data_IF_032522042432
#
_entry.id   IF_032522042432
#
_cell.length_a   1.000
_cell.length_b   1.000
_cell.length_c   1.000
_cell.angle_alpha   90.00
_cell.angle_beta   90.00
_cell.angle_gamma   90.00
#
_symmetry.space_group_name_H-M   'P 1'
#
loop_
_entity.id
_entity.type
_entity.pdbx_description
1 polymer ?
#
# COMPACT_ATOMS: atom_id res chain seq x y z
N UNK A 1 1.63 -30.35 -11.32
CA UNK A 1 0.86 -31.39 -10.36
C UNK A 1 0.96 -31.49 -8.88
N UNK A 2 2.61 -32.98 -9.49
CA UNK A 2 3.57 -32.96 -7.81
C UNK A 2 3.72 -32.27 -6.90
N UNK A 3 4.19 -30.84 -7.38
CA UNK A 3 4.11 -29.67 -5.83
C UNK A 3 3.40 -29.37 -5.81
N UNK A 4 1.65 -29.29 -5.86
CA UNK A 4 0.51 -28.95 -5.11
C UNK A 4 0.27 -30.20 -4.31
N UNK A 5 0.45 -31.51 -5.10
CA UNK A 5 0.24 -32.66 -3.95
C UNK A 5 1.32 -32.46 -3.08
N UNK A 6 2.27 -32.16 -3.17
CA UNK A 6 3.46 -32.06 -2.16
C UNK A 6 3.11 -31.28 -1.10
N UNK A 7 2.52 -30.15 -1.51
CA UNK A 7 1.59 -29.00 -0.39
C UNK A 7 0.53 -29.24 -0.05
N UNK A 8 -0.16 -30.61 -0.54
CA UNK A 8 -1.51 -30.97 0.56
C UNK A 8 -2.28 -30.21 -0.19
N UNK A 9 -2.29 -29.53 -1.48
CA UNK A 9 -3.38 -29.44 -2.48
C UNK A 9 -3.82 -30.21 -2.79
N UNK A 10 -5.56 -30.05 -3.05
CA UNK A 10 -6.32 -31.56 -4.00
C UNK A 10 -6.70 -30.68 -5.06
N UNK A 11 -6.73 -32.04 -5.87
CA UNK A 11 -7.46 -31.32 -7.48
C UNK A 11 -8.76 -30.86 -7.22
N UNK A 12 -9.84 -30.52 -6.19
CA UNK A 12 -10.71 -30.03 -5.95
C UNK A 12 -10.28 -28.56 -5.76
N UNK A 13 -9.35 -28.45 -5.09
CA UNK A 13 -9.22 -27.09 -4.81
C UNK A 13 -8.56 -26.47 -6.04
N UNK A 14 -7.34 -27.10 -6.89
CA UNK A 14 -6.63 -26.44 -7.08
C UNK A 14 -7.75 -26.23 -8.99
N UNK A 15 -8.74 -26.87 -8.79
CA UNK A 15 -9.77 -26.36 -9.95
C UNK A 15 -10.74 -25.69 -9.41
N UNK A 16 -11.55 -25.43 -8.23
CA UNK A 16 -11.86 -23.91 -7.39
C UNK A 16 -11.40 -23.11 -8.02
N UNK A 17 -10.06 -23.09 -7.73
CA UNK A 17 -8.92 -21.82 -7.68
C UNK A 17 -8.52 -22.17 -9.33
N UNK A 18 -8.61 -22.59 -10.37
CA UNK A 18 -7.99 -22.75 -11.60
C UNK A 18 -6.78 -22.69 -11.69
N UNK A 19 -6.30 -23.21 -11.03
CA UNK A 19 -4.52 -23.08 -11.33
C UNK A 19 -3.82 -23.51 -12.02
N UNK A 20 -3.31 -23.26 -13.02
CA UNK A 20 -2.66 -23.72 -14.39
C UNK A 20 -0.93 -23.30 -13.97
N UNK A 21 -0.56 -24.11 -15.39
CA UNK A 21 0.51 -24.08 -15.37
C UNK A 21 1.20 -23.27 -16.92
N UNK A 22 2.29 -22.31 -16.36
CA UNK A 22 2.95 -21.62 -17.92
C UNK A 22 4.20 -22.40 -18.15
N UNK A 23 4.19 -23.17 -19.27
CA UNK A 23 5.26 -23.87 -19.93
C UNK A 23 6.73 -22.83 -19.59
N UNK A 24 7.74 -23.62 -19.54
CA UNK A 24 9.05 -23.10 -19.71
C UNK A 24 9.88 -22.78 -20.78
N UNK A 25 9.32 -22.76 -21.57
CA UNK A 25 8.92 -21.67 -23.65
C UNK A 25 9.16 -20.26 -23.45
N UNK A 26 9.56 -19.60 -24.32
CA UNK A 26 9.91 -18.52 -23.87
C UNK A 26 8.72 -17.67 -24.71
N UNK A 27 7.85 -18.48 -25.53
CA UNK A 27 6.85 -18.01 -26.54
C UNK A 27 5.50 -19.08 -26.87
N UNK A 28 5.21 -19.28 -25.88
CA UNK A 28 4.01 -20.18 -25.79
C UNK A 28 2.82 -19.90 -25.97
N UNK A 29 2.75 -18.26 -25.42
CA UNK A 29 1.14 -17.82 -25.80
C UNK A 29 1.83 -16.92 -27.27
N UNK A 30 2.58 -16.34 -27.75
CA UNK A 30 2.73 -15.90 -28.99
C UNK A 30 2.44 -16.45 -29.62
N UNK A 31 3.21 -18.13 -30.09
CA UNK A 31 2.91 -19.54 -30.71
C UNK A 31 1.30 -19.40 -31.21
N UNK A 32 0.64 -19.49 -29.64
CA UNK A 32 -0.99 -19.87 -29.56
C UNK A 32 -1.76 -19.23 -30.00
N UNK A 33 -1.75 -17.74 -29.91
CA UNK A 33 -2.55 -16.26 -30.14
C UNK A 33 -2.14 -15.47 -30.76
N UNK A 34 -2.97 -14.95 -32.18
CA UNK A 34 -2.31 -13.94 -32.83
C UNK A 34 -2.27 -12.76 -32.78
N UNK A 35 -3.01 -12.37 -31.52
CA UNK A 35 -3.03 -11.00 -30.73
C UNK A 35 -1.68 -10.26 -30.08
N UNK A 36 -0.73 -10.04 -30.28
CA UNK A 36 0.13 -10.04 -29.40
C UNK A 36 -0.21 -8.16 -28.81
N UNK A 37 -0.70 -7.70 -28.88
CA UNK A 37 -1.30 -6.20 -28.37
C UNK A 37 -1.94 -6.19 -27.09
N UNK A 38 -3.20 -7.28 -27.74
CA UNK A 38 -3.75 -7.58 -26.15
C UNK A 38 -3.28 -8.66 -24.79
N UNK A 39 -1.94 -9.15 -25.55
CA UNK A 39 -1.34 -9.94 -24.32
C UNK A 39 -0.25 -8.93 -24.06
N UNK A 40 0.38 -8.22 -24.43
CA UNK A 40 1.11 -6.93 -23.72
C UNK A 40 0.35 -6.28 -23.29
N UNK A 41 -1.21 -5.56 -23.47
CA UNK A 41 -1.84 -5.05 -22.76
C UNK A 41 -2.59 -5.51 -21.48
N UNK A 42 -2.28 -7.18 -21.66
CA UNK A 42 -3.04 -7.60 -20.09
C UNK A 42 -1.43 -8.26 -19.03
N UNK A 43 -0.58 -7.62 -19.78
CA UNK A 43 0.82 -7.38 -19.30
C UNK A 43 1.36 -9.46 -19.15
N UNK A 44 0.65 -10.32 -19.77
CA UNK A 44 1.16 -11.49 -20.44
C UNK A 44 2.29 -11.83 -21.01
N UNK A 45 2.77 -10.77 -22.00
CA UNK A 45 4.32 -10.64 -22.43
C UNK A 45 4.40 -9.25 -21.84
N UNK A 46 5.67 -9.40 -22.07
CA UNK A 46 7.21 -8.21 -22.14
C UNK A 46 8.00 -8.09 -23.08
N UNK A 47 7.93 -6.76 -23.24
CA UNK A 47 8.78 -6.30 -24.32
C UNK A 47 10.54 -6.29 -24.73
N UNK A 48 10.87 -6.84 -25.47
CA UNK A 48 12.51 -7.88 -25.47
C UNK A 48 13.47 -6.08 -25.44
N UNK A 49 14.45 -5.67 -24.64
CA UNK A 49 15.01 -5.14 -23.86
C UNK A 49 15.78 -4.16 -25.33
N UNK A 50 16.02 -4.71 -26.71
CA UNK A 50 16.28 -4.70 -27.88
C UNK A 50 15.18 -3.93 -28.51
N UNK A 51 13.96 -4.21 -28.15
CA UNK A 51 12.22 -3.92 -28.54
C UNK A 51 12.40 -4.36 -29.74
N UNK A 52 13.01 -5.82 -30.21
CA UNK A 52 12.82 -7.00 -31.35
C UNK A 52 12.03 -7.91 -30.68
N UNK A 53 11.03 -7.66 -30.65
CA UNK A 53 9.54 -8.48 -30.20
C UNK A 53 9.60 -8.70 -28.98
N UNK A 54 8.55 -9.75 -28.49
CA UNK A 54 8.03 -10.27 -27.40
C UNK A 54 8.59 -11.31 -26.33
N UNK A 55 8.05 -11.63 -25.30
CA UNK A 55 8.49 -13.13 -24.74
C UNK A 55 7.45 -13.44 -23.66
N UNK A 56 6.83 -14.43 -23.21
CA UNK A 56 5.88 -15.19 -22.16
C UNK A 56 6.42 -14.11 -20.60
N UNK A 57 5.67 -13.67 -20.07
CA UNK A 57 5.72 -13.33 -18.76
C UNK A 57 6.06 -14.53 -17.73
N UNK A 58 5.25 -15.36 -17.92
CA UNK A 58 5.12 -16.45 -17.04
C UNK A 58 5.87 -17.42 -17.68
N UNK A 59 6.57 -18.35 -17.15
CA UNK A 59 7.54 -19.15 -17.58
C UNK A 59 7.84 -19.99 -16.72
N UNK A 60 8.06 -21.99 -16.62
CA UNK A 60 7.98 -22.49 -15.24
C UNK A 60 7.41 -22.13 -14.38
N UNK A 61 5.90 -21.54 -14.14
CA UNK A 61 5.28 -21.49 -12.95
C UNK A 61 4.13 -22.11 -13.09
N UNK A 62 3.62 -22.57 -11.38
CA UNK A 62 2.23 -22.53 -11.51
C UNK A 62 1.34 -21.07 -11.66
N UNK A 63 0.44 -21.11 -12.04
CA UNK A 63 -0.66 -19.93 -12.14
C UNK A 63 -1.94 -19.99 -11.37
N UNK A 64 -1.43 -18.84 -10.72
CA UNK A 64 -2.65 -18.49 -9.66
C UNK A 64 -3.63 -17.17 -10.37
N UNK A 65 -4.79 -17.91 -11.26
CA UNK A 65 -6.08 -16.92 -11.72
C UNK A 65 -6.54 -15.83 -10.79
N UNK A 66 -5.99 -14.29 -10.89
CA UNK A 66 -6.60 -13.19 -9.40
C UNK A 66 -8.11 -12.85 -10.00
N UNK A 67 -8.99 -12.49 -9.89
CA UNK A 67 -10.55 -12.48 -10.31
C UNK A 67 -11.11 -11.65 -9.58
N UNK A 68 -11.88 -10.89 -10.12
CA UNK A 68 -12.58 -9.63 -10.20
C UNK A 68 -13.41 -10.26 -8.95
N UNK A 69 -14.66 -9.22 -8.84
CA UNK A 69 -16.04 -9.39 -8.30
C UNK A 69 -17.19 -10.45 -9.59
N UNK A 70 -16.63 -9.97 -10.39
CA UNK A 70 -17.55 -10.92 -11.32
C UNK A 70 -17.02 -12.08 -11.54
N UNK A 71 -15.95 -12.51 -10.94
CA UNK A 71 -15.36 -13.72 -11.47
C UNK A 71 -14.58 -13.62 -12.77
N UNK A 72 -14.31 -12.41 -13.42
CA UNK A 72 -13.44 -12.82 -14.26
C UNK A 72 -12.13 -12.62 -14.31
N UNK A 73 -10.96 -13.11 -14.84
CA UNK A 73 -9.23 -13.31 -14.68
C UNK A 73 -9.11 -11.98 -14.94
N UNK A 74 -8.26 -11.20 -14.13
CA UNK A 74 -7.85 -9.77 -14.63
C UNK A 74 -6.49 -9.85 -14.37
N UNK A 75 -5.77 -10.70 -13.73
CA UNK A 75 -4.35 -10.63 -13.37
C UNK A 75 -3.97 -12.47 -13.46
N UNK A 76 -2.96 -12.39 -13.27
CA UNK A 76 -2.02 -13.62 -12.46
C UNK A 76 -1.31 -13.65 -11.43
N UNK A 77 -0.60 -14.66 -10.31
CA UNK A 77 0.04 -14.56 -9.50
C UNK A 77 0.86 -15.82 -10.26
N UNK A 78 2.02 -15.80 -10.27
CA UNK A 78 2.95 -16.85 -10.53
C UNK A 78 4.09 -17.47 -9.87
N UNK A 79 4.11 -19.20 -9.23
CA UNK A 79 5.00 -19.25 -8.72
C UNK A 79 6.03 -20.30 -9.18
N UNK A 80 6.88 -19.87 -9.10
CA UNK A 80 8.46 -20.99 -9.79
C UNK A 80 8.56 -22.37 -9.29
N UNK A 81 8.70 -23.29 -10.01
CA UNK A 81 9.02 -24.88 -9.43
C UNK A 81 10.22 -24.99 -9.00
N UNK A 82 11.28 -24.10 -9.44
CA UNK A 82 12.52 -23.95 -9.31
C UNK A 82 13.04 -23.20 -8.36
N UNK A 83 14.50 -23.10 -7.80
CA UNK A 83 14.96 -22.26 -7.20
C UNK A 83 15.68 -20.61 -7.58
N UNK A 84 14.80 -20.37 -8.89
CA UNK A 84 14.85 -19.02 -9.41
C UNK A 84 14.43 -18.03 -8.92
N UNK A 85 14.43 -16.51 -8.67
CA UNK A 85 14.69 -15.50 -8.48
C UNK A 85 13.42 -15.21 -9.31
N UNK A 86 12.22 -14.12 -9.40
CA UNK A 86 11.97 -13.94 -7.75
C UNK A 86 10.73 -15.43 -7.89
N UNK A 87 10.74 -15.40 -6.49
CA UNK A 87 9.95 -17.01 -6.15
C UNK A 87 8.38 -16.76 -6.70
N UNK A 88 7.77 -15.49 -5.96
CA UNK A 88 6.83 -14.98 -6.86
C UNK A 88 6.70 -14.02 -7.74
N UNK A 89 5.90 -13.93 -8.86
CA UNK A 89 5.89 -12.86 -9.98
C UNK A 89 4.38 -12.70 -10.21
N UNK A 90 3.80 -11.20 -9.96
CA UNK A 90 2.32 -11.16 -10.05
C UNK A 90 2.42 -10.58 -11.61
N UNK A 91 1.41 -10.76 -11.73
CA UNK A 91 0.88 -9.74 -13.27
C UNK A 91 1.29 -8.07 -12.98
N UNK A 92 1.86 -7.29 -14.02
CA UNK A 92 2.16 -5.96 -13.86
C UNK A 92 0.58 -5.08 -13.56
N UNK A 93 0.82 -3.89 -13.17
CA UNK A 93 -0.28 -3.31 -13.23
C UNK A 93 -1.08 -2.66 -14.81
N UNK A 94 -2.58 -2.63 -15.02
CA UNK A 94 -2.54 -2.62 -16.07
C UNK A 94 -4.01 -1.90 -16.19
N UNK A 95 -5.08 -1.93 -17.14
CA UNK A 95 -6.03 -1.27 -17.35
C UNK A 95 -7.38 -2.36 -16.07
N UNK A 96 -7.09 -3.06 -16.41
CA UNK A 96 -8.21 -3.92 -15.59
C UNK A 96 -7.42 -4.59 -14.02
N UNK A 97 -6.08 -4.43 -13.98
CA UNK A 97 -5.47 -5.22 -12.58
C UNK A 97 -4.67 -3.94 -12.13
N UNK A 98 -5.03 -3.70 -10.75
CA UNK A 98 -4.34 -2.74 -9.55
C UNK A 98 -4.02 -3.54 -8.48
N UNK A 99 -2.59 -4.07 -8.25
CA UNK A 99 -2.04 -5.00 -7.23
C UNK A 99 -2.88 -4.23 -5.81
N UNK A 100 -3.13 -2.89 -5.26
CA UNK A 100 -3.56 -2.10 -4.28
C UNK A 100 -4.84 -2.11 -4.41
N UNK A 101 -6.08 -3.01 -4.75
CA UNK A 101 -7.59 -2.96 -5.19
C UNK A 101 -8.05 -4.41 -4.96
N UNK A 102 -6.79 -5.44 -5.55
CA UNK A 102 -7.67 -7.06 -5.51
C UNK A 102 -7.00 -7.47 -4.38
N UNK A 103 -8.31 -8.43 -4.07
CA UNK A 103 -7.77 -9.49 -2.77
C UNK A 103 -7.89 -10.80 -4.08
N UNK A 104 -6.62 -11.81 -3.74
CA UNK A 104 -6.19 -13.00 -4.02
C UNK A 104 -7.79 -14.01 -3.20
N UNK A 105 -8.18 -14.48 -3.88
CA UNK A 105 -9.37 -15.58 -3.36
C UNK A 105 -10.85 -14.68 -2.90
N UNK A 106 -10.64 -13.51 -3.61
CA UNK A 106 -12.32 -12.78 -2.31
C UNK A 106 -13.33 -13.49 -3.53
N UNK A 107 -13.19 -13.26 -4.71
CA UNK A 107 -14.20 -14.26 -5.77
C UNK A 107 -14.57 -15.79 -5.27
N UNK A 108 -13.70 -15.66 -4.50
CA UNK A 108 -14.03 -17.57 -4.29
C UNK A 108 -14.77 -17.54 -2.68
N UNK A 109 -14.18 -16.85 -1.95
CA UNK A 109 -14.82 -16.59 -0.71
C UNK A 109 -16.39 -16.43 -1.19
N UNK A 110 -16.50 -15.42 -1.76
CA UNK A 110 -18.08 -14.97 -1.67
C UNK A 110 -18.82 -16.21 -2.56
N UNK A 111 -18.38 -17.01 -3.17
CA UNK A 111 -18.82 -17.94 -3.98
C UNK A 111 -19.32 -18.48 -3.00
N UNK A 112 -19.11 -19.19 -2.08
CA UNK A 112 -19.05 -19.99 -1.19
C UNK A 112 -19.95 -19.28 -0.21
N UNK A 113 -20.36 -18.29 0.46
CA UNK A 113 -21.08 -17.13 0.64
C UNK A 113 -20.97 -16.01 0.41
N UNK A 114 -21.78 -15.22 0.02
CA UNK A 114 -21.48 -13.95 -0.25
C UNK A 114 -21.79 -12.78 0.82
N UNK A 115 -22.11 -13.21 1.61
CA UNK A 115 -21.30 -12.15 3.18
C UNK A 115 -21.20 -13.00 4.29
N UNK A 116 -20.19 -13.61 3.99
CA UNK A 116 -19.37 -14.38 5.02
C UNK A 116 -19.37 -13.73 6.29
N UNK A 117 -19.60 -14.14 7.40
CA UNK A 117 -19.37 -13.23 8.80
C UNK A 117 -18.32 -12.77 9.05
N UNK A 118 -17.12 -13.20 8.42
CA UNK A 118 -15.68 -13.22 8.79
C UNK A 118 -14.86 -13.61 7.29
N UNK A 119 -14.19 -12.48 7.35
CA UNK A 119 -12.86 -12.76 6.13
C UNK A 119 -11.55 -12.90 6.71
N UNK A 120 -10.41 -13.75 7.05
CA UNK A 120 -9.35 -13.73 7.02
C UNK A 120 -8.32 -12.93 6.09
N UNK A 121 -7.34 -12.74 6.15
CA UNK A 121 -6.40 -11.73 5.52
C UNK A 121 -5.10 -12.42 5.52
N UNK A 122 -4.53 -12.86 4.65
CA UNK A 122 -3.12 -13.78 4.72
C UNK A 122 -2.32 -12.75 3.75
N UNK A 123 -0.97 -13.31 3.82
CA UNK A 123 0.15 -12.76 2.65
C UNK A 123 0.08 -13.33 1.40
N UNK A 124 -0.02 -14.64 0.98
CA UNK A 124 0.32 -15.64 0.07
C UNK A 124 -0.54 -16.31 -0.29
N UNK A 125 -0.54 -16.53 -1.86
CA UNK A 125 -1.59 -17.78 -2.43
C UNK A 125 -1.30 -18.42 -2.13
N UNK A 126 -0.28 -19.30 -1.73
CA UNK A 126 -0.44 -20.74 -0.79
C UNK A 126 -1.24 -20.94 0.66
N UNK A 127 -1.33 -19.74 1.79
CA UNK A 127 -1.96 -19.88 2.72
C UNK A 127 -3.48 -19.85 2.27
N UNK A 128 -3.90 -19.00 1.14
CA UNK A 128 -5.04 -18.93 0.89
C UNK A 128 -5.73 -20.54 0.72
N UNK A 129 -5.42 -20.99 -0.25
CA UNK A 129 -5.36 -22.61 -0.85
C UNK A 129 -5.44 -23.29 0.45
N UNK A 130 -4.11 -23.09 1.24
CA UNK A 130 -4.44 -23.92 2.60
C UNK A 130 -5.65 -24.04 4.04
N UNK A 131 -5.76 -23.08 3.49
CA UNK A 131 -6.93 -22.25 4.72
C UNK A 131 -8.06 -22.98 4.08
N UNK A 132 -8.44 -23.23 2.32
CA UNK A 132 -10.18 -23.38 1.73
C UNK A 132 -9.62 -24.89 2.04
N UNK A 133 -8.76 -25.86 1.90
CA UNK A 133 -8.23 -26.83 1.96
C UNK A 133 -8.70 -27.49 3.59
N UNK A 134 -8.35 -26.86 4.79
CA UNK A 134 -8.55 -26.71 6.01
C UNK A 134 -10.12 -26.86 6.46
N UNK A 135 -11.32 -26.78 4.96
CA UNK A 135 -12.37 -26.25 5.14
C UNK A 135 -12.79 -24.94 5.95
N UNK A 136 -11.54 -23.72 5.69
CA UNK A 136 -12.16 -22.42 6.28
C UNK A 136 -12.21 -21.02 4.87
N UNK A 137 -13.25 -21.23 3.97
CA UNK A 137 -13.59 -21.22 2.86
C UNK A 137 -14.01 -19.72 3.27
N UNK A 138 -13.08 -18.81 4.20
CA UNK A 138 -13.08 -17.60 3.99
C UNK A 138 -12.12 -16.80 4.38
N UNK A 139 -10.93 -17.38 3.37
CA UNK A 139 -9.49 -16.42 3.65
C UNK A 139 -9.38 -15.83 1.95
N UNK A 140 -8.55 -14.94 2.03
CA UNK A 140 -8.08 -13.78 1.12
C UNK A 140 -6.32 -13.89 1.12
N UNK A 141 -5.50 -13.36 0.11
CA UNK A 141 -4.74 -12.76 0.48
C UNK A 141 -4.29 -10.98 -0.37
N UNK A 142 -3.14 -10.18 0.05
CA UNK A 142 -2.84 -9.37 -0.93
C UNK A 142 -1.28 -9.94 -1.58
N UNK A 143 -1.67 -8.52 -2.58
CA UNK A 143 -0.68 -9.51 -3.68
C UNK A 143 0.72 -9.04 -3.76
N UNK A 144 1.28 -9.33 -2.79
CA UNK A 144 2.93 -8.95 -2.60
C UNK A 144 3.17 -7.32 -2.30
N UNK A 145 2.11 -7.00 -1.72
CA UNK A 145 2.18 -5.63 -1.61
C UNK A 145 1.56 -5.51 0.13
N UNK A 146 2.35 -4.45 0.99
CA UNK A 146 1.31 -3.92 1.80
C UNK A 146 -0.07 -4.18 1.99
N UNK A 147 -1.46 -3.82 3.35
CA UNK A 147 -2.51 -4.08 2.88
C UNK A 147 -2.95 -2.65 2.56
N UNK A 148 -3.10 -2.23 1.21
CA UNK A 148 -3.79 -1.11 0.93
C UNK A 148 -5.46 -0.47 1.67
N UNK A 149 -5.15 0.55 1.55
CA UNK A 149 -6.81 1.67 2.62
C UNK A 149 -7.64 0.77 1.40
N UNK A 150 -7.80 0.79 0.09
CA UNK A 150 -8.61 0.36 -0.89
C UNK A 150 -8.56 -1.05 -0.53
N UNK A 151 -8.08 -2.16 -0.66
CA UNK A 151 -8.38 -4.00 0.09
C UNK A 151 -8.86 -3.49 1.66
N UNK A 152 -8.96 -2.60 2.34
CA UNK A 152 -9.24 -2.34 3.99
C UNK A 152 -11.01 -1.67 3.33
N UNK A 153 -11.00 -0.84 2.32
CA UNK A 153 -12.77 -0.61 2.44
C UNK A 153 -13.27 -1.92 1.62
N UNK A 154 -12.73 -2.76 0.44
CA UNK A 154 -13.27 -3.73 -0.23
C UNK A 154 -13.43 -4.86 0.80
N UNK A 155 -13.10 -5.38 1.93
CA UNK A 155 -12.98 -5.95 2.86
C UNK A 155 -13.92 -5.84 4.03
N UNK A 156 -14.15 -4.42 4.47
CA UNK A 156 -15.14 -3.80 4.87
C UNK A 156 -16.62 -3.77 3.93
N UNK A 157 -16.82 -4.05 2.52
CA UNK A 157 -17.74 -3.95 2.24
C UNK A 157 -18.23 -5.44 1.82
N UNK A 158 -17.29 -6.37 2.34
CA UNK A 158 -17.72 -7.49 2.18
C UNK A 158 -18.39 -8.19 3.43
N UNK A 159 -17.58 -7.95 4.87
CA UNK A 159 -17.72 -8.68 6.02
C UNK A 159 -17.72 -7.27 7.26
N UNK A 160 -18.25 -7.90 8.09
CA UNK A 160 -18.25 -7.06 9.20
C UNK A 160 -16.84 -7.20 10.09
N UNK A 161 -16.09 -8.53 10.17
CA UNK A 161 -15.47 -9.30 11.00
C UNK A 161 -13.80 -9.34 10.14
N UNK A 162 -12.87 -8.70 9.97
CA UNK A 162 -11.56 -8.70 9.20
C UNK A 162 -10.74 -9.29 10.14
N UNK A 163 -10.10 -10.40 10.05
CA UNK A 163 -9.05 -11.35 10.95
C UNK A 163 -7.87 -10.74 10.01
N UNK A 164 -6.81 -9.78 10.16
CA UNK A 164 -5.37 -9.46 9.78
C UNK A 164 -4.15 -10.84 10.12
N UNK A 165 -3.91 -11.90 9.63
CA UNK A 165 -3.06 -12.88 10.39
C UNK A 165 -1.32 -12.83 9.20
N UNK A 166 -0.82 -12.68 10.22
CA UNK A 166 0.40 -11.91 9.71
C UNK A 166 1.45 -13.37 10.21
N UNK A 167 2.32 -13.61 9.36
CA UNK A 167 3.70 -14.24 10.08
C UNK A 167 4.39 -13.59 11.15
N UNK A 168 4.91 -14.42 12.01
CA UNK A 168 5.51 -14.24 13.59
C UNK A 168 6.68 -13.52 13.59
N UNK A 169 7.28 -12.88 12.00
CA UNK A 169 8.22 -11.89 11.70
C UNK A 169 8.51 -10.78 12.20
N UNK A 170 9.44 -9.92 12.52
CA UNK A 170 9.63 -8.52 12.26
C UNK A 170 8.75 -8.14 11.54
N UNK A 171 8.46 -8.19 9.48
CA UNK A 171 8.22 -7.46 8.78
C UNK A 171 6.68 -8.18 9.17
N UNK A 172 5.85 -9.27 9.55
CA UNK A 172 4.75 -9.11 9.60
C UNK A 172 4.06 -8.34 10.89
N UNK A 173 4.60 -8.28 12.04
CA UNK A 173 4.51 -7.39 13.21
C UNK A 173 4.49 -5.62 12.14
N UNK A 174 5.93 -5.36 11.54
CA UNK A 174 5.27 -4.09 10.91
C UNK A 174 4.01 -3.66 9.82
N UNK A 175 3.85 -4.75 9.30
CA UNK A 175 3.02 -4.66 8.15
C UNK A 175 1.75 -4.72 9.02
N UNK A 176 1.23 -5.73 9.99
CA UNK A 176 0.32 -5.51 11.40
C UNK A 176 0.38 -3.80 11.60
N UNK A 177 1.10 -3.42 12.19
CA UNK A 177 0.91 -1.75 12.57
C UNK A 177 0.35 -0.79 10.78
N UNK A 178 0.94 -0.89 10.17
CA UNK A 178 0.81 -0.26 9.46
C UNK A 178 -0.89 -0.70 8.94
N UNK A 179 -1.11 -1.52 9.07
CA UNK A 179 -2.58 -1.95 8.43
C UNK A 179 -3.44 -1.43 9.70
N UNK A 180 -3.17 -1.57 10.81
CA UNK A 180 -3.80 -0.88 11.76
C UNK A 180 -3.92 0.81 11.50
N UNK A 181 -2.55 1.77 11.63
CA UNK A 181 -2.58 3.26 11.16
C UNK A 181 -4.01 3.03 10.13
N UNK A 182 -3.98 2.18 8.52
CA UNK A 182 -4.43 2.69 7.54
C UNK A 182 -5.93 2.18 7.98
N UNK A 183 -6.50 1.70 9.17
CA UNK A 183 -7.94 1.19 9.49
C UNK A 183 -8.66 2.04 10.05
N UNK A 184 -7.81 3.28 10.77
CA UNK A 184 -8.43 3.91 12.00
C UNK A 184 -8.97 4.98 11.65
N UNK A 185 -9.15 5.89 10.13
CA UNK A 185 -10.16 6.41 9.75
C UNK A 185 -11.01 5.91 8.68
N UNK A 186 -11.05 4.52 8.65
CA UNK A 186 -12.34 3.72 7.66
C UNK A 186 -13.32 3.11 9.16
N UNK A 187 -12.61 3.32 10.21
CA UNK A 187 -13.25 2.14 11.20
C UNK A 187 -14.76 2.89 11.86
N UNK A 188 -15.49 2.24 11.72
CA UNK A 188 -17.29 2.73 12.16
C UNK A 188 -17.54 2.02 12.85
N UNK A 189 -18.59 2.11 13.73
CA UNK A 189 -19.49 1.41 14.99
C UNK A 189 -19.88 0.45 14.05
N UNK A 190 -19.72 -1.11 14.76
CA UNK A 190 -19.93 -2.50 14.07
C UNK A 190 -18.97 -2.91 13.62
N UNK A 191 -18.30 -2.19 12.60
CA UNK A 191 -16.91 -3.79 12.35
C UNK A 191 -16.10 -4.22 13.24
N UNK A 192 -15.77 -5.16 13.24
CA UNK A 192 -14.63 -5.68 13.80
C UNK A 192 -13.51 -6.20 13.28
N UNK A 193 -12.12 -5.31 13.51
CA UNK A 193 -10.83 -5.78 13.15
C UNK A 193 -10.01 -6.64 13.91
N UNK A 194 -9.75 -7.78 13.79
CA UNK A 194 -8.70 -8.62 14.82
C UNK A 194 -7.35 -8.29 14.33
N UNK A 195 -6.22 -8.87 14.98
CA UNK A 195 -4.41 -8.86 14.24
C UNK A 195 -4.33 -10.03 15.01
N UNK A 196 -3.75 -11.11 14.16
CA UNK A 196 -3.34 -12.52 15.19
C UNK A 196 -1.52 -12.19 14.19
N UNK A 197 -0.76 -12.46 15.09
CA UNK A 197 0.25 -13.03 14.52
C UNK A 197 0.99 -13.91 14.74
N UNK A 198 1.06 -14.90 14.11
CA UNK A 198 1.58 -16.09 14.45
C UNK A 198 3.07 -16.20 15.09
N UNK A 199 3.16 -17.91 15.47
CA UNK A 199 4.33 -17.89 15.93
C UNK A 199 5.76 -17.67 14.98
N UNK A 200 6.64 -17.38 15.13
CA UNK A 200 8.07 -17.29 14.51
C UNK A 200 8.23 -18.45 13.82
N UNK A 201 8.21 -17.88 12.49
CA UNK A 201 8.76 -18.74 11.61
C UNK A 201 7.35 -19.72 10.80
N UNK A 202 6.06 -19.31 11.25
CA UNK A 202 5.11 -19.86 10.69
C UNK A 202 3.78 -18.65 10.00
N UNK A 203 3.80 -20.00 9.06
CA UNK A 203 3.26 -18.85 8.05
C UNK A 203 1.71 -20.17 8.39
N UNK A 204 0.28 -19.40 8.04
CA UNK A 204 -1.05 -20.41 7.59
C UNK A 204 -0.38 -21.85 7.56
N UNK A 205 0.29 -21.66 6.18
CA UNK A 205 0.03 -23.30 5.59
C UNK A 205 1.16 -23.55 6.36
N UNK A 206 2.05 -23.76 6.85
CA UNK A 206 2.61 -24.26 8.04
C UNK A 206 1.88 -24.67 9.03
N UNK A 207 0.93 -23.84 9.63
CA UNK A 207 0.09 -24.28 10.92
C UNK A 207 -0.92 -25.22 10.28
N UNK A 208 -1.25 -24.99 9.61
CA UNK A 208 -2.55 -25.95 8.51
C UNK A 208 -1.82 -27.17 8.10
N UNK A 209 -0.59 -27.23 7.89
CA UNK A 209 0.45 -28.75 7.64
C UNK A 209 0.55 -29.62 9.08
N UNK A 210 0.84 -28.53 10.01
CA UNK A 210 1.29 -29.56 11.34
C UNK A 210 -0.18 -29.48 12.29
N UNK A 211 -1.12 -28.51 12.64
CA UNK A 211 -1.93 -28.73 13.21
C UNK A 211 -3.01 -28.86 13.03
N UNK A 212 -3.01 -28.87 12.03
CA UNK A 212 -4.95 -28.79 10.72
C UNK A 212 -5.90 -27.67 11.20
N UNK A 213 -7.28 -28.08 10.89
CA UNK A 213 -8.32 -27.06 11.18
C UNK A 213 -8.11 -26.66 12.03
N UNK A 214 -8.39 -27.36 13.27
CA UNK A 214 -8.62 -27.17 14.75
C UNK A 214 -7.51 -26.47 15.29
N UNK A 215 -6.18 -26.50 15.35
CA UNK A 215 -4.77 -26.09 15.53
C UNK A 215 -4.99 -25.02 15.25
N UNK A 216 -5.54 -24.20 13.55
CA UNK A 216 -5.73 -22.85 13.36
C UNK A 216 -6.58 -21.97 14.27
N UNK A 217 -7.81 -22.95 14.00
CA UNK A 217 -8.61 -22.22 15.10
C UNK A 217 -8.25 -21.54 16.01
N UNK A 218 -7.65 -22.27 17.15
CA UNK A 218 -7.23 -21.99 18.62
C UNK A 218 -6.17 -20.91 18.23
N UNK A 219 -5.52 -20.59 17.09
CA UNK A 219 -4.86 -19.16 16.79
C UNK A 219 -5.88 -17.78 16.50
N UNK A 220 -6.85 -18.22 15.34
CA UNK A 220 -7.84 -17.23 15.59
C UNK A 220 -9.02 -17.29 16.69
N UNK A 221 -8.53 -17.42 17.90
CA UNK A 221 -9.36 -17.50 19.10
C UNK A 221 -8.53 -15.89 19.87
N UNK A 222 -6.96 -16.43 19.01
CA UNK A 222 -6.13 -15.33 20.13
C UNK A 222 -5.84 -14.73 19.45
N UNK A 223 -6.38 -14.20 18.13
CA UNK A 223 -6.45 -12.81 17.92
C UNK A 223 -7.42 -11.75 18.35
N UNK A 224 -5.99 -10.45 18.67
CA UNK A 224 -6.18 -9.55 19.08
C UNK A 224 -7.67 -8.68 18.56
N UNK A 225 -7.95 -8.13 19.21
CA UNK A 225 -8.88 -6.78 18.48
C UNK A 225 -8.02 -5.77 18.42
N UNK A 226 -9.29 -4.72 17.10
CA UNK A 226 -7.91 -3.27 17.47
C UNK A 226 -7.49 -2.42 18.11
N UNK A 227 -8.07 -2.35 19.31
CA UNK A 227 -8.03 -1.63 20.53
C UNK A 227 -6.83 -2.65 21.34
N UNK A 228 -7.07 -3.98 21.88
CA UNK A 228 -5.52 -4.70 22.21
C UNK A 228 -4.38 -4.56 21.77
N UNK A 229 -4.50 -4.85 20.35
CA UNK A 229 -3.09 -4.20 19.15
C UNK A 229 -3.05 -3.03 19.29
N UNK A 230 -3.49 -2.07 19.10
CA UNK A 230 -3.12 -0.41 19.70
C UNK A 230 -2.30 -1.01 20.78
N UNK A 231 -2.60 -0.39 22.03
CA UNK A 231 -2.03 -0.29 23.20
C UNK A 231 -1.32 -1.22 23.26
N UNK A 232 -1.36 -2.69 22.99
CA UNK A 232 -0.19 -3.54 23.43
C UNK A 232 1.34 -3.24 22.51
N UNK A 233 0.89 -3.11 21.28
CA UNK A 233 1.99 -2.12 20.36
C UNK A 233 2.81 -0.31 21.60
N UNK A 234 2.12 0.38 21.72
CA UNK A 234 1.98 1.44 22.40
C UNK A 234 3.07 1.12 23.93
N UNK A 235 2.21 0.39 24.29
CA UNK A 235 2.78 -0.16 25.46
C UNK A 235 4.69 -0.62 25.63
N UNK A 236 4.97 -1.37 24.25
CA UNK A 236 6.65 -1.89 24.71
C UNK A 236 7.40 -1.17 24.63
N UNK A 237 6.99 0.47 24.43
CA UNK A 237 7.80 1.99 24.76
C UNK A 237 7.78 2.33 25.28
N UNK A 238 7.04 2.26 26.49
CA UNK A 238 6.85 3.15 27.50
C UNK A 238 6.79 2.45 29.06
N UNK A 239 7.25 3.25 30.19
CA UNK A 239 6.90 2.47 31.10
C UNK A 239 6.00 3.25 31.87
N UNK A 240 4.99 2.79 32.56
CA UNK A 240 3.89 3.37 32.98
C UNK A 240 3.65 3.47 34.33
N UNK A 241 5.04 2.70 35.17
CA UNK A 241 4.94 2.70 36.73
C UNK A 241 5.74 4.61 36.89
N UNK A 242 6.11 5.25 35.54
CA UNK A 242 6.26 6.75 35.38
C UNK A 242 5.65 7.45 34.83
N UNK A 243 5.48 8.62 35.40
CA UNK A 243 4.85 9.87 34.58
C UNK A 243 5.02 10.47 33.55
N UNK A 244 6.33 10.23 33.25
CA UNK A 244 6.89 10.32 32.04
C UNK A 244 6.53 9.47 30.98
N UNK A 245 6.54 8.16 30.96
CA UNK A 245 5.78 7.22 30.62
C UNK A 245 4.28 7.45 30.08
N UNK A 246 3.21 7.58 31.13
CA UNK A 246 1.81 8.08 31.18
C UNK A 246 1.61 8.96 29.92
N UNK A 247 2.68 10.52 30.19
CA UNK A 247 2.63 11.63 29.64
C UNK A 247 2.74 10.96 27.89
N UNK A 248 4.07 10.16 27.75
CA UNK A 248 4.40 9.59 26.61
C UNK A 248 3.43 8.80 25.70
N UNK A 249 2.79 8.07 26.50
CA UNK A 249 1.59 6.91 26.13
C UNK A 249 0.64 8.05 25.69
N UNK A 250 -0.15 9.00 26.06
CA UNK A 250 -1.13 9.90 25.87
C UNK A 250 -0.96 10.77 24.56
N UNK A 251 0.51 11.00 24.37
CA UNK A 251 1.00 11.48 22.97
C UNK A 251 0.89 10.87 21.85
N UNK A 252 1.25 10.08 22.16
CA UNK A 252 1.59 8.59 20.67
C UNK A 252 0.29 7.74 20.41
N UNK A 253 -0.59 7.79 21.82
CA UNK A 253 -1.84 6.83 21.25
C UNK A 253 -3.28 8.51 20.93
N UNK A 254 -3.02 9.52 21.09
CA UNK A 254 -3.94 10.29 21.41
C UNK A 254 -4.06 10.55 19.45
N UNK A 255 -3.67 10.60 18.54
CA UNK A 255 -3.10 11.12 17.27
C UNK A 255 -3.97 10.16 17.05
N UNK A 256 -3.55 8.59 17.14
CA UNK A 256 -3.91 7.63 16.40
C UNK A 256 -5.85 7.49 16.71
N UNK A 257 -5.98 7.46 17.84
CA UNK A 257 -7.45 7.34 18.32
C UNK A 257 -8.22 8.90 17.47
N UNK A 258 -7.71 9.60 17.31
CA UNK A 258 -8.30 10.80 16.61
C UNK A 258 -8.96 10.50 15.35
N UNK A 259 -8.14 10.05 14.73
CA UNK A 259 -8.38 9.26 13.14
C UNK A 259 -9.55 8.13 13.13
N UNK A 260 -9.82 7.52 14.25
CA UNK A 260 -10.56 7.30 14.63
C UNK A 260 -12.41 7.89 14.37
N UNK A 261 -12.90 7.51 13.33
CA UNK A 261 -14.71 8.77 13.13
C UNK A 261 -15.59 8.28 14.58
N UNK A 262 -16.14 9.76 14.94
CA UNK A 262 -16.42 10.26 16.02
C UNK A 262 -17.71 9.00 16.60
N UNK A 263 -17.52 8.59 17.54
CA UNK A 263 -18.96 7.53 17.49
C UNK A 263 -18.22 6.33 19.10
N UNK A 264 -18.89 5.31 19.36
CA UNK A 264 -18.57 4.76 20.39
C UNK A 264 -17.33 4.25 20.59
N UNK A 265 -16.91 3.73 19.61
CA UNK A 265 -15.69 2.91 19.57
C UNK A 265 -14.52 4.09 19.56
N UNK A 266 -14.64 5.32 19.38
CA UNK A 266 -13.10 6.30 19.58
C UNK A 266 -13.50 6.48 20.89
N UNK A 267 -14.81 6.71 21.46
CA UNK A 267 -14.83 7.17 22.93
C UNK A 267 -14.26 5.92 23.58
N UNK A 268 -14.79 4.52 23.47
CA UNK A 268 -14.03 3.43 24.21
C UNK A 268 -12.54 3.64 24.13
N UNK A 269 -11.77 4.07 22.78
CA UNK A 269 -10.30 3.98 22.98
C UNK A 269 -10.48 5.31 23.99
N UNK A 270 -10.71 6.06 24.04
CA UNK A 270 -10.22 7.30 24.93
C UNK A 270 -10.35 7.17 26.20
N UNK A 271 -11.74 6.18 27.14
CA UNK A 271 -11.73 5.49 28.06
C UNK A 271 -10.84 4.22 28.68
N UNK A 272 -10.22 3.50 27.35
CA UNK A 272 -9.07 3.00 27.94
C UNK A 272 -7.94 3.42 28.16
N UNK A 273 -7.23 4.50 26.63
CA UNK A 273 -6.34 5.12 27.33
C UNK A 273 -6.09 6.04 28.64
N UNK A 274 -7.22 6.83 29.00
CA UNK A 274 -7.89 7.41 30.30
C UNK A 274 -7.32 6.41 31.09
N UNK A 275 -7.98 5.19 31.56
CA UNK A 275 -7.46 4.47 32.12
C UNK A 275 -5.98 4.00 32.44
N UNK A 276 -5.35 3.61 31.13
CA UNK A 276 -3.96 3.48 31.73
C UNK A 276 -2.99 4.48 31.81
N UNK A 277 -3.30 5.73 31.81
CA UNK A 277 -2.92 6.89 32.09
C UNK A 277 -3.00 7.41 33.51
N UNK A 278 -4.41 6.67 33.91
CA UNK A 278 -5.18 7.25 35.54
C UNK A 278 -5.45 8.77 35.20
N UNK A 279 -5.87 9.13 34.58
CA UNK A 279 -6.79 10.72 34.03
C UNK A 279 -8.61 10.10 33.51
N UNK A 280 -8.93 11.39 34.14
CA UNK A 280 -10.63 11.25 33.74
C UNK A 280 -10.62 11.59 31.82
N UNK A 281 -11.63 11.15 31.21
CA UNK A 281 -11.55 11.14 29.95
C UNK A 281 -11.63 12.87 29.40
N UNK A 282 -12.89 13.83 30.28
CA UNK A 282 -12.71 14.92 30.20
C UNK A 282 -11.33 15.52 30.45
N UNK A 283 -10.81 15.67 31.38
CA UNK A 283 -9.29 16.26 31.35
C UNK A 283 -8.48 15.84 29.98
N UNK A 284 -8.21 14.33 29.60
CA UNK A 284 -7.86 13.83 28.30
C UNK A 284 -7.91 14.87 27.18
N UNK A 285 -9.11 14.66 26.90
CA UNK A 285 -9.80 15.18 25.51
C UNK A 285 -9.68 17.09 26.05
N UNK A 286 -9.58 17.50 26.86
CA UNK A 286 -9.38 19.00 27.21
C UNK A 286 -7.55 19.00 27.07
N UNK A 287 -6.65 18.45 27.37
CA UNK A 287 -5.45 18.67 27.09
C UNK A 287 -5.40 18.39 25.64
N UNK A 288 -5.87 17.37 24.79
CA UNK A 288 -6.21 17.22 23.35
C UNK A 288 -6.49 18.59 22.59
N UNK A 289 -7.50 19.43 23.01
CA UNK A 289 -8.01 20.70 22.46
C UNK A 289 -7.21 21.47 22.53
N UNK A 290 -6.65 21.39 23.62
CA UNK A 290 -5.53 22.69 24.17
C UNK A 290 -4.11 22.62 23.01
N UNK A 291 -3.79 21.62 22.92
CA UNK A 291 -2.53 21.19 22.26
C UNK A 291 -2.86 21.67 21.12
N UNK A 292 -4.02 21.40 20.51
CA UNK A 292 -4.31 21.86 18.76
C UNK A 292 -4.25 23.15 18.83
N UNK A 293 -5.05 23.58 19.87
CA UNK A 293 -5.19 25.41 19.08
C UNK A 293 -4.25 25.81 19.76
N UNK A 294 -3.09 25.46 20.70
CA UNK A 294 -1.65 26.23 20.56
C UNK A 294 -0.81 25.50 19.25
N UNK A 295 -0.93 24.36 18.85
CA UNK A 295 -0.13 24.18 17.84
C UNK A 295 -0.55 25.38 16.32
N UNK A 296 -1.54 25.35 16.18
CA UNK A 296 -2.47 26.71 15.57
C UNK A 296 -1.76 27.73 16.25
N UNK A 297 -1.89 27.72 17.15
CA UNK A 297 -1.60 29.54 17.51
C UNK A 297 -0.02 29.79 17.20
N UNK A 298 1.04 28.20 17.15
CA UNK A 298 2.33 28.15 17.01
C UNK A 298 2.79 28.12 15.88
N UNK A 299 1.68 27.70 14.70
CA UNK A 299 2.23 27.79 13.29
C UNK A 299 1.97 29.39 12.67
N UNK A 300 0.46 29.63 13.55
CA UNK A 300 -0.07 31.29 13.03
C UNK A 300 1.33 32.46 13.65
N UNK A 301 1.77 32.08 14.33
CA UNK A 301 3.09 32.46 15.21
C UNK A 301 4.31 32.11 13.93
N UNK A 302 4.74 31.11 13.77
CA UNK A 302 5.61 30.95 12.79
C UNK A 302 5.25 31.34 11.45
N UNK A 303 4.13 31.46 11.20
CA UNK A 303 3.42 32.28 10.01
C UNK A 303 3.34 33.70 9.95
N UNK A 304 3.73 34.28 11.08
CA UNK A 304 4.18 35.67 11.11
C UNK A 304 5.51 36.22 11.26
N UNK A 305 6.45 35.08 10.84
CA UNK A 305 7.91 35.58 10.89
C UNK A 305 7.81 36.30 9.52
N UNK A 306 7.59 37.39 8.80
CA UNK A 306 7.61 38.03 7.74
C UNK A 306 8.13 36.62 6.57
N UNK A 307 7.35 36.02 5.97
CA UNK A 307 7.59 35.05 4.39
C UNK A 307 7.79 36.75 4.38
N UNK A 308 9.20 36.88 3.75
CA UNK A 308 9.81 37.81 2.65
C UNK A 308 9.37 36.70 1.55
N UNK A 309 8.37 36.51 1.26
CA UNK A 309 7.74 36.71 0.03
C UNK A 309 8.91 36.80 -0.88
N UNK A 310 9.52 35.94 -1.67
CA UNK A 310 10.16 35.90 -2.94
C UNK A 310 9.20 36.06 -3.48
N UNK A 311 8.98 36.97 -3.90
CA UNK A 311 8.32 37.26 -5.20
C UNK A 311 9.31 37.49 -5.86
N UNK A 312 9.66 36.28 -6.97
CA UNK A 312 10.89 36.61 -7.56
C UNK A 312 10.17 37.98 -8.75
N UNK A 313 10.81 39.23 -8.61
CA UNK A 313 10.75 39.99 -9.74
C UNK A 313 10.28 39.19 -10.88
N UNK A 314 9.34 39.87 -12.09
CA UNK A 314 9.45 38.96 -13.20
C UNK A 314 11.03 38.73 -13.68
N UNK A 315 11.81 39.75 -13.41
CA UNK A 315 13.14 40.33 -13.95
C UNK A 315 13.83 39.10 -13.11
N UNK A 316 13.95 38.84 -12.39
CA UNK A 316 14.76 37.77 -11.52
C UNK A 316 14.26 36.36 -11.60
N UNK A 317 12.62 35.77 -12.41
CA UNK A 317 12.12 34.87 -12.86
C UNK A 317 12.72 34.74 -14.58
N UNK A 318 12.88 35.90 -15.18
CA UNK A 318 13.60 35.72 -16.29
C UNK A 318 15.06 35.47 -16.63
N UNK A 319 15.88 36.00 -15.62
CA UNK A 319 17.21 35.72 -15.42
C UNK A 319 17.44 34.40 -14.77
N UNK A 320 16.81 33.61 -14.51
CA UNK A 320 16.68 32.48 -13.56
C UNK A 320 16.54 31.33 -15.20
N UNK A 321 15.01 31.69 -15.86
CA UNK A 321 14.80 31.19 -17.08
C UNK A 321 15.98 30.99 -18.01
N UNK A 322 16.28 32.13 -18.68
CA UNK A 322 17.58 32.09 -19.26
C UNK A 322 19.00 31.02 -18.75
N UNK A 323 18.96 31.45 -17.57
CA UNK A 323 20.18 30.56 -16.88
C UNK A 323 19.65 29.21 -16.66
N UNK A 324 18.53 28.44 -16.49
CA UNK A 324 17.92 27.05 -16.44
C UNK A 324 17.84 26.71 -18.06
N UNK A 325 17.94 27.67 -18.86
CA UNK A 325 17.04 27.19 -20.05
C UNK A 325 17.46 28.12 -21.45
N UNK A 326 18.71 28.21 -21.90
CA UNK A 326 19.28 28.86 -22.59
C UNK A 326 18.94 28.63 -23.72
N UNK A 327 18.63 27.89 -24.26
CA UNK A 327 17.89 27.37 -25.73
C UNK A 327 16.38 28.16 -25.97
N UNK A 328 16.09 29.43 -24.69
CA UNK A 328 14.81 29.56 -25.19
C UNK A 328 15.23 30.98 -25.88
N UNK A 329 16.45 31.48 -26.03
CA UNK A 329 17.00 32.38 -26.61
C UNK A 329 16.81 32.34 -28.05
N UNK A 330 16.87 31.23 -28.64
CA UNK A 330 16.31 30.87 -29.91
C UNK A 330 14.91 30.78 -30.33
N UNK A 331 14.29 30.68 -29.63
CA UNK A 331 12.66 30.99 -29.79
C UNK A 331 12.39 32.02 -29.26
N UNK A 332 12.75 33.08 -29.23
CA UNK A 332 12.18 34.84 -29.22
C UNK A 332 12.66 34.89 -30.69
N UNK A 333 10.69 35.23 -31.07
CA UNK A 333 10.44 36.68 -32.01
C UNK A 333 11.76 37.56 -32.17
N UNK A 334 12.08 38.38 -33.04
CA UNK A 334 12.70 39.63 -33.51
C UNK A 334 12.06 40.75 -32.34
N UNK A 335 10.26 40.89 -32.65
CA UNK A 335 10.04 41.81 -31.97
C UNK A 335 10.00 41.82 -30.24
N UNK A 336 10.10 40.16 -29.91
CA UNK A 336 10.29 40.18 -28.15
C UNK A 336 11.63 40.59 -27.58
N UNK A 337 12.84 40.06 -28.85
CA UNK A 337 14.31 40.69 -28.38
C UNK A 337 14.29 42.36 -28.41
N UNK A 338 13.76 42.95 -29.42
CA UNK A 338 13.74 44.23 -28.94
C UNK A 338 12.72 44.74 -28.23
N UNK A 339 11.73 44.27 -27.52
CA UNK A 339 11.27 44.51 -26.47
C UNK A 339 12.23 44.55 -24.82
N UNK A 340 13.02 43.34 -24.99
CA UNK A 340 13.66 42.88 -23.72
C UNK A 340 14.94 44.02 -23.96
N UNK A 341 15.37 44.67 -25.12
CA UNK A 341 15.95 45.88 -25.25
C UNK A 341 16.05 46.84 -24.92
N UNK A 342 14.86 47.21 -24.67
CA UNK A 342 14.07 48.82 -24.07
C UNK A 342 13.56 48.59 -23.08
N UNK A 343 13.95 47.63 -22.14
CA UNK A 343 13.47 47.47 -20.70
C UNK A 343 14.59 48.30 -19.73
N UNK A 344 13.57 49.09 -18.90
CA UNK A 344 14.03 50.07 -18.21
C UNK A 344 13.94 49.81 -16.34
N UNK A 345 14.09 48.51 -16.23
CA UNK A 345 13.09 47.87 -15.09
C UNK A 345 14.68 47.52 -14.05
N UNK A 346 14.80 47.63 -12.79
CA UNK A 346 15.32 47.19 -11.68
C UNK A 346 15.92 45.78 -12.12
N UNK A 347 17.60 45.48 -12.31
CA UNK A 347 18.01 44.16 -13.40
C UNK A 347 18.25 43.87 -14.40
N UNK A 348 17.18 44.74 -15.23
CA UNK A 348 17.63 44.57 -17.07
C UNK A 348 19.14 44.66 -17.54
N UNK A 349 19.89 45.49 -17.02
CA UNK A 349 21.12 45.39 -17.40
C UNK A 349 21.35 44.00 -17.48
N UNK A 350 21.57 43.00 -16.11
CA UNK A 350 21.81 41.80 -16.09
C UNK A 350 21.41 40.88 -16.44
N UNK A 351 20.02 40.94 -17.33
CA UNK A 351 19.31 39.89 -17.81
C UNK A 351 19.82 40.11 -19.41
N UNK A 352 19.94 41.60 -20.09
CA UNK A 352 20.53 41.96 -21.25
C UNK A 352 21.98 41.49 -21.81
N UNK A 353 23.02 41.82 -20.52
CA UNK A 353 23.81 41.00 -20.72
C UNK A 353 24.23 39.22 -20.41
N UNK A 354 23.02 38.72 -20.17
CA UNK A 354 22.92 37.22 -19.97
C UNK A 354 22.01 36.78 -21.36
N UNK A 355 21.22 37.45 -21.85
CA UNK A 355 20.42 37.14 -23.41
C UNK A 355 21.89 37.26 -24.49
N UNK A 356 22.27 38.91 -24.64
CA UNK A 356 22.94 38.53 -25.36
C UNK A 356 24.55 37.52 -25.41
N UNK A 357 25.08 37.03 -24.40
CA UNK A 357 25.90 36.40 -24.20
C UNK A 357 25.34 35.02 -24.47
N UNK A 358 24.01 34.15 -23.89
CA UNK A 358 23.62 32.98 -24.70
C UNK A 358 22.71 33.66 -26.46
N UNK A 359 22.92 34.50 -26.78
CA UNK A 359 22.64 34.93 -28.66
C UNK A 359 24.15 34.87 -29.11
N UNK A 360 25.41 34.99 -28.70
CA UNK A 360 26.45 34.75 -29.07
C UNK A 360 26.99 33.61 -29.01
N UNK A 361 26.83 32.55 -28.06
CA UNK A 361 27.57 31.29 -27.90
C UNK A 361 26.18 30.18 -27.93
N UNK A 362 25.35 30.07 -28.63
CA UNK A 362 24.10 29.29 -28.85
C UNK A 362 24.66 27.31 -28.42
N UNK A 363 25.86 27.27 -27.77
CA UNK A 363 26.02 26.21 -27.64
C UNK A 363 26.35 25.97 -26.12
N UNK A 364 26.08 26.69 -25.40
CA UNK A 364 26.02 27.14 -23.95
C UNK A 364 24.89 26.10 -23.34
N UNK A 365 25.04 25.02 -22.66
CA UNK A 365 24.04 24.82 -21.67
C UNK A 365 23.86 24.56 -20.49
N UNK A 366 23.77 24.62 -19.72
CA UNK A 366 23.09 24.59 -17.63
C UNK A 366 23.96 23.36 -17.92
N UNK A 367 25.06 23.31 -17.53
CA UNK A 367 26.05 22.44 -16.27
C UNK A 367 25.23 21.95 -15.52
#
# INVERSE_FOLDING_TARGET
IDYLKQRGISGEIAKRFHLGYAPAAWDTLLKKFKNSEDLLASGLLVEKSDRQGFYDRFRDRILFPIRDRRGRVIGFGGRVLTQQEPKYLNSPETTLFHKGKELYGLYETCQVNRQPDRIIVVEGYMDVLALFQAELPYAVATLGTATSRDQIVRLMSSTQEIIFCFDGDIAGKKAAWRVLEQSLDLLEDGYVLRFLLLPDGEDPDSVIQKQGRDGFITYLHKAQSLAEFLFAHLLVEVDLSQLEGKARLAKLAIPLIEKVAAGIMQHKLFEQLAALVNMDVATLRQVTLNNKNNSVKTMQKKLKKPRVSMRYSPMRLAIALLAQFPQIVKSLSEKQCNTLTRLELPGSELLLKLFFLLKQNPELSSA
#
